data_IF_765707825747
#
_entry.id   IF_765707825747
#
_cell.length_a   1.000
_cell.length_b   1.000
_cell.length_c   1.000
_cell.angle_alpha   90.00
_cell.angle_beta   90.00
_cell.angle_gamma   90.00
#
_symmetry.space_group_name_H-M   'P 1'
#
loop_
_entity.id
_entity.type
_entity.pdbx_description
1 polymer ?
#
# COMPACT_ATOMS: atom_id res chain seq x y z
N UNK A 1 5.19 -1.27 -23.63
CA UNK A 1 5.22 -1.89 -22.51
C UNK A 1 5.62 -1.44 -21.23
N UNK A 2 5.23 -0.54 -20.46
CA UNK A 2 5.77 0.60 -19.10
C UNK A 2 5.89 -0.97 -18.57
N UNK A 3 7.24 -0.48 -17.46
CA UNK A 3 6.61 -1.95 -16.39
C UNK A 3 6.69 -0.69 -15.16
N UNK A 4 5.71 -0.97 -14.76
CA UNK A 4 5.23 -0.61 -13.40
C UNK A 4 6.36 0.14 -12.04
N UNK A 5 6.69 0.43 -11.88
CA UNK A 5 7.91 0.64 -10.33
C UNK A 5 7.79 1.59 -9.86
N UNK A 6 6.82 1.58 -8.41
CA UNK A 6 6.45 2.79 -7.45
C UNK A 6 7.24 2.95 -6.73
N UNK A 7 8.07 2.36 -6.50
CA UNK A 7 8.94 3.22 -5.48
C UNK A 7 10.39 3.59 -5.54
N UNK A 8 10.54 3.12 -7.51
CA UNK A 8 11.65 3.55 -7.95
C UNK A 8 12.70 3.07 -8.08
N UNK A 9 12.88 1.56 -7.17
CA UNK A 9 14.55 0.92 -6.56
C UNK A 9 15.11 0.01 -8.18
N UNK A 10 15.91 -1.16 -7.56
CA UNK A 10 16.23 -2.18 -8.64
C UNK A 10 15.13 -2.91 -9.88
N UNK A 11 14.06 -3.44 -8.74
CA UNK A 11 12.71 -4.14 -9.09
C UNK A 11 12.03 -3.33 -9.53
N UNK A 12 10.41 -3.76 -10.05
CA UNK A 12 9.55 -3.33 -10.34
C UNK A 12 8.25 -4.63 -10.07
N UNK A 13 7.02 -3.75 -9.80
CA UNK A 13 6.43 -4.07 -9.30
C UNK A 13 5.71 -5.85 -9.47
N UNK A 14 5.95 -6.83 -10.20
CA UNK A 14 6.03 -7.79 -10.67
C UNK A 14 6.51 -8.29 -9.63
N UNK A 15 8.14 -7.82 -9.22
CA UNK A 15 9.22 -9.08 -9.02
C UNK A 15 9.72 -8.25 -7.71
N UNK A 16 8.97 -7.23 -6.85
CA UNK A 16 9.43 -6.92 -5.92
C UNK A 16 7.81 -7.12 -4.70
N UNK A 17 8.33 -7.55 -3.60
CA UNK A 17 7.41 -7.52 -2.29
C UNK A 17 6.84 -6.88 -1.66
N UNK A 18 7.64 -5.59 -1.84
CA UNK A 18 7.25 -4.25 -0.74
C UNK A 18 7.25 -3.06 -2.29
N UNK A 19 6.64 -2.98 -2.92
CA UNK A 19 5.91 -1.98 -4.18
C UNK A 19 6.17 -0.46 -3.56
N UNK A 20 6.14 -0.20 -2.46
CA UNK A 20 5.86 1.25 -2.16
C UNK A 20 7.41 1.49 -1.01
N UNK A 21 8.18 0.37 -1.01
CA UNK A 21 9.68 0.74 -0.09
C UNK A 21 9.19 1.13 1.58
N UNK A 22 8.53 1.12 1.86
CA UNK A 22 7.68 1.66 3.31
C UNK A 22 8.41 0.52 4.43
N UNK A 23 8.41 -0.79 3.70
CA UNK A 23 8.72 -1.42 4.83
C UNK A 23 8.00 -2.51 5.18
N UNK A 24 6.91 -2.81 4.76
CA UNK A 24 6.07 -3.46 4.50
C UNK A 24 5.52 -4.08 3.24
N UNK A 25 5.33 -5.79 3.91
CA UNK A 25 5.32 -6.74 2.60
C UNK A 25 3.84 -6.31 1.67
N UNK A 26 3.87 -6.45 0.63
CA UNK A 26 2.15 -6.13 -0.36
C UNK A 26 1.45 -6.90 -0.11
N UNK A 27 2.03 -8.01 0.64
CA UNK A 27 0.59 -9.36 1.68
C UNK A 27 0.04 -8.72 2.52
N UNK A 28 0.81 -8.13 3.45
CA UNK A 28 0.87 -7.35 4.50
C UNK A 28 0.42 -6.11 4.77
N UNK A 29 0.02 -5.67 3.83
CA UNK A 29 0.09 -3.89 3.68
C UNK A 29 -1.02 -3.48 3.05
N UNK A 30 -1.47 -2.86 4.11
CA UNK A 30 -3.30 -2.18 3.59
C UNK A 30 -3.22 -1.06 2.51
N UNK A 31 -1.96 -0.30 2.15
CA UNK A 31 -1.79 0.17 1.37
C UNK A 31 -0.70 0.03 0.39
N UNK A 32 -0.46 -1.21 -0.53
CA UNK A 32 0.53 -1.31 -1.54
C UNK A 32 1.17 -0.58 -2.24
N UNK A 33 0.34 0.37 -2.58
CA UNK A 33 1.59 1.76 -3.87
C UNK A 33 1.56 2.65 -2.74
N UNK A 34 1.08 3.11 -1.53
CA UNK A 34 1.41 4.60 -1.43
C UNK A 34 2.08 4.48 0.25
N UNK A 35 3.08 4.75 0.69
CA UNK A 35 3.82 4.25 1.73
C UNK A 35 3.19 4.94 3.10
N UNK A 36 3.18 3.73 3.52
CA UNK A 36 2.64 3.61 5.50
C UNK A 36 3.06 2.96 6.27
N UNK A 37 4.43 3.20 6.90
CA UNK A 37 4.81 2.17 7.90
C UNK A 37 4.14 1.74 8.79
N UNK A 38 3.08 2.74 9.68
CA UNK A 38 2.26 2.55 10.99
C UNK A 38 1.30 1.74 10.29
N UNK A 39 0.70 1.25 9.47
CA UNK A 39 -0.22 0.47 8.64
C UNK A 39 -1.62 1.00 9.60
N UNK A 40 -1.78 2.86 9.78
CA UNK A 40 -3.17 3.19 10.57
C UNK A 40 -4.01 2.91 9.77
N UNK A 41 -5.27 2.55 10.23
CA UNK A 41 -6.41 2.19 9.69
C UNK A 41 -7.34 2.42 10.87
N UNK A 42 -8.54 3.49 10.57
CA UNK A 42 -9.33 3.89 11.73
C UNK A 42 -10.84 3.62 11.72
N UNK A 43 -11.16 3.39 10.75
CA UNK A 43 -12.93 2.67 10.58
C UNK A 43 -12.47 1.23 10.76
N UNK A 44 -11.60 0.66 9.91
CA UNK A 44 -11.11 -0.53 10.39
C UNK A 44 -12.05 -1.65 8.80
N UNK A 45 -11.63 -1.15 8.16
CA UNK A 45 -11.40 -1.69 6.28
C UNK A 45 -10.62 -2.59 6.28
N UNK A 46 -10.60 -2.69 4.94
CA UNK A 46 -9.00 -3.06 4.20
C UNK A 46 -8.66 -2.11 4.09
N UNK A 47 -8.67 -0.48 3.49
CA UNK A 47 -7.28 0.12 3.44
C UNK A 47 -6.48 1.02 4.10
N UNK A 48 -5.79 1.15 4.04
CA UNK A 48 -5.32 2.13 5.05
C UNK A 48 -5.58 3.85 4.95
N UNK A 49 -5.20 4.43 6.12
CA UNK A 49 -5.93 5.77 5.85
C UNK A 49 -5.27 7.08 5.10
N UNK A 50 -4.58 6.47 4.15
CA UNK A 50 -3.38 7.03 3.04
C UNK A 50 -3.90 6.74 1.97
N UNK A 51 -4.31 5.58 1.66
CA UNK A 51 -5.30 4.80 0.59
C UNK A 51 -6.82 4.92 0.41
N UNK A 52 -7.08 5.19 1.68
CA UNK A 52 -8.61 4.76 1.61
C UNK A 52 -8.91 6.79 1.38
N UNK A 53 -9.96 6.30 0.43
CA UNK A 53 -10.89 7.52 -0.13
C UNK A 53 -11.83 8.34 1.22
N UNK A 54 -12.40 7.79 1.61
CA UNK A 54 -13.61 7.28 2.73
C UNK A 54 -13.58 6.96 4.01
N UNK A 55 -11.95 7.35 4.14
CA UNK A 55 -11.40 7.13 6.11
C UNK A 55 -12.28 7.34 7.12
N UNK A 56 -13.40 7.55 7.04
CA UNK A 56 -14.56 7.71 7.78
C UNK A 56 -15.34 7.10 8.32
N UNK A 57 -15.69 5.55 6.84
CA UNK A 57 -16.73 5.24 6.96
C UNK A 57 -16.52 3.52 6.77
N UNK A 58 -16.81 2.83 7.64
CA UNK A 58 -16.65 1.16 7.70
C UNK A 58 -17.12 0.74 6.25
N UNK A 59 -16.54 0.07 5.78
CA UNK A 59 -17.40 -1.07 4.36
C UNK A 59 -17.76 -2.19 5.40
N UNK A 60 -19.15 -2.28 4.87
CA UNK A 60 -19.40 -4.04 5.94
C UNK A 60 -19.67 -5.15 4.66
#
# INVERSE_FOLDING_TARGET
>A
MDQLNTDGDALGNVCDDDDDGDGQLDTLDNCPLTPNSDQLNTDGDALGNVCDDDDDEMEF
#
